data_IF_857303240210
#
_entry.id   IF_857303240210
#
_cell.length_a   1.000
_cell.length_b   1.000
_cell.length_c   1.000
_cell.angle_alpha   90.00
_cell.angle_beta   90.00
_cell.angle_gamma   90.00
#
_symmetry.space_group_name_H-M   'P 1'
#
loop_
_entity.id
_entity.type
_entity.pdbx_description
1 polymer ?
#
# COMPACT_ATOMS: atom_id res chain seq x y z
N UNK A 1 4.63 4.50 7.75
CA UNK A 1 4.47 4.60 6.23
C UNK A 1 4.45 5.69 5.72
N UNK A 2 5.15 5.77 4.23
CA UNK A 2 4.95 6.93 3.29
C UNK A 2 4.34 6.81 1.98
N UNK A 3 4.06 7.71 0.91
CA UNK A 3 3.55 8.17 -0.13
C UNK A 3 4.45 8.24 -1.08
N UNK A 4 4.81 7.52 -2.27
CA UNK A 4 5.72 7.85 -3.19
C UNK A 4 5.10 8.30 -4.56
N UNK A 5 4.68 9.45 -5.03
CA UNK A 5 3.91 9.43 -6.24
C UNK A 5 4.85 9.64 -7.19
N UNK A 6 4.46 9.57 -8.38
CA UNK A 6 5.42 10.11 -9.68
C UNK A 6 4.83 11.92 -10.08
N UNK A 7 3.14 12.26 -9.27
CA UNK A 7 2.67 13.30 -9.62
C UNK A 7 3.37 14.24 -8.91
N UNK A 8 3.06 15.77 -9.59
CA UNK A 8 2.99 16.88 -8.81
C UNK A 8 1.91 17.60 -7.43
N UNK A 9 2.60 18.13 -7.03
CA UNK A 9 1.43 18.78 -5.88
C UNK A 9 0.05 19.02 -6.28
N UNK A 10 0.18 19.66 -7.27
CA UNK A 10 -1.49 20.38 -7.85
C UNK A 10 -1.89 19.11 -8.28
N UNK A 11 -1.69 17.92 -9.05
CA UNK A 11 -2.20 16.36 -9.41
C UNK A 11 -2.57 15.82 -8.24
N UNK A 12 -1.44 15.51 -7.29
CA UNK A 12 -1.85 14.94 -5.67
C UNK A 12 -2.92 15.24 -5.30
N UNK A 13 -3.01 16.78 -5.26
CA UNK A 13 -4.33 17.57 -4.64
C UNK A 13 -5.61 16.57 -5.06
N UNK A 14 -5.37 17.11 -6.63
CA UNK A 14 -6.76 16.95 -7.06
C UNK A 14 -7.03 15.50 -7.19
N UNK A 15 -6.02 14.57 -7.09
CA UNK A 15 -6.46 12.82 -6.88
C UNK A 15 -7.01 12.31 -5.62
N UNK A 16 -6.50 13.39 -4.53
CA UNK A 16 -6.28 13.28 -2.93
C UNK A 16 -7.70 13.48 -2.54
N UNK A 17 -8.64 14.50 -2.97
CA UNK A 17 -9.56 15.14 -2.84
C UNK A 17 -11.14 14.02 -2.42
N UNK A 18 -11.45 13.01 -2.96
CA UNK A 18 -12.43 11.67 -2.25
C UNK A 18 -11.58 11.57 -1.27
N UNK A 19 -10.21 10.76 -0.81
CA UNK A 19 -9.14 10.09 -0.10
C UNK A 19 -8.80 10.99 1.29
N UNK A 20 -9.13 12.49 1.38
CA UNK A 20 -8.16 12.89 1.95
C UNK A 20 -7.95 12.67 3.75
N UNK A 21 -8.56 12.31 4.02
CA UNK A 21 -9.32 12.00 5.69
C UNK A 21 -8.19 11.14 6.00
N UNK A 22 -7.67 9.97 5.08
CA UNK A 22 -6.57 8.55 5.77
C UNK A 22 -5.46 9.36 4.82
N UNK A 23 -5.41 10.00 3.95
CA UNK A 23 -3.94 10.52 3.25
C UNK A 23 -3.23 11.36 3.99
N UNK A 24 -3.79 12.22 4.66
CA UNK A 24 -3.25 13.01 5.79
C UNK A 24 -3.01 12.34 6.67
N UNK A 25 -3.36 11.71 7.27
CA UNK A 25 -2.27 10.63 8.36
C UNK A 25 -1.42 9.82 7.98
N UNK A 26 -0.79 9.78 6.66
CA UNK A 26 0.10 9.37 6.57
C UNK A 26 1.57 10.78 6.27
N UNK A 27 2.26 11.02 7.43
CA UNK A 27 3.12 12.17 6.92
C UNK A 27 4.17 12.61 6.06
N UNK A 28 4.92 11.48 5.39
CA UNK A 28 5.71 11.58 4.65
C UNK A 28 5.34 11.22 3.61
N UNK A 29 5.20 12.39 2.45
CA UNK A 29 4.82 12.04 1.21
C UNK A 29 5.99 12.57 0.06
N UNK A 30 6.49 11.72 -0.84
CA UNK A 30 7.43 12.47 -2.00
C UNK A 30 6.59 11.97 -3.19
N UNK A 31 6.56 13.48 -3.65
CA UNK A 31 5.82 13.91 -4.69
C UNK A 31 6.31 14.34 -5.86
N UNK A 32 7.50 13.51 -6.34
CA UNK A 32 8.01 13.29 -7.29
C UNK A 32 8.37 14.40 -8.58
N UNK A 33 7.37 14.67 -8.95
CA UNK A 33 6.92 15.96 -9.94
C UNK A 33 7.81 17.20 -8.97
N UNK A 34 7.64 17.67 -8.03
CA UNK A 34 8.37 18.74 -7.19
C UNK A 34 9.31 18.47 -6.76
N UNK A 35 9.78 17.13 -6.23
CA UNK A 35 10.86 16.97 -5.79
C UNK A 35 12.23 16.92 -6.24
N UNK A 36 13.09 17.88 -5.92
CA UNK A 36 14.43 17.95 -6.13
C UNK A 36 15.26 17.01 -6.33
N UNK A 37 15.38 16.18 -5.20
CA UNK A 37 16.04 15.27 -4.88
C UNK A 37 15.78 13.55 -5.55
N UNK A 38 14.53 14.17 -6.45
CA UNK A 38 14.37 13.00 -7.23
C UNK A 38 14.68 13.30 -9.25
N UNK A 39 16.05 13.07 -9.13
CA UNK A 39 16.78 13.55 -10.23
C UNK A 39 15.92 12.96 -11.76
N UNK A 40 15.89 11.48 -11.30
CA UNK A 40 15.26 10.41 -12.65
C UNK A 40 14.03 10.20 -12.43
N UNK A 41 13.04 10.35 -13.14
CA UNK A 41 11.71 9.64 -13.01
C UNK A 41 11.90 8.49 -12.90
N UNK A 42 10.70 7.13 -12.56
CA UNK A 42 10.53 6.10 -13.16
C UNK A 42 10.59 6.24 -14.27
N UNK A 43 11.44 4.66 -14.78
CA UNK A 43 11.56 3.26 -14.39
C UNK A 43 13.17 3.47 -13.56
N UNK A 44 13.38 4.65 -12.68
CA UNK A 44 14.84 4.78 -12.47
C UNK A 44 14.40 4.43 -10.26
N UNK A 45 15.43 3.91 -10.07
CA UNK A 45 15.17 3.96 -8.83
C UNK A 45 14.54 5.25 -7.92
N UNK A 46 15.15 6.57 -7.97
CA UNK A 46 15.88 7.69 -6.88
C UNK A 46 14.51 8.21 -6.51
N UNK A 47 12.90 7.99 -6.48
CA UNK A 47 12.19 7.84 -6.15
C UNK A 47 11.50 7.41 -4.81
N UNK A 48 12.03 5.84 -4.82
CA UNK A 48 12.12 5.07 -3.78
C UNK A 48 13.16 5.39 -2.80
N UNK A 49 14.57 5.22 -3.27
CA UNK A 49 15.81 5.65 -2.61
C UNK A 49 15.42 7.04 -1.63
N UNK A 50 15.04 8.23 -2.29
CA UNK A 50 14.35 9.22 -2.02
C UNK A 50 13.41 9.17 -0.40
N UNK A 51 12.77 8.46 -0.65
CA UNK A 51 11.62 7.91 0.23
C UNK A 51 11.99 7.12 1.40
N UNK A 52 12.73 6.24 1.16
CA UNK A 52 13.22 5.66 1.91
C UNK A 52 14.32 6.58 3.50
N UNK A 53 14.73 7.63 2.62
CA UNK A 53 15.61 8.51 3.52
C UNK A 53 15.04 9.67 4.08
N UNK A 54 13.86 9.89 3.91
CA UNK A 54 12.10 10.37 4.48
C UNK A 54 12.48 10.12 5.85
N UNK A 55 12.46 8.83 6.25
CA UNK A 55 11.89 8.09 7.37
C UNK A 55 12.80 8.79 8.94
N UNK A 56 12.43 9.08 9.79
CA UNK A 56 13.11 9.66 10.78
C UNK A 56 14.15 8.51 11.61
N UNK A 57 14.06 7.04 10.89
CA UNK A 57 14.66 5.90 11.31
C UNK A 57 14.91 5.32 10.00
N UNK A 58 15.56 5.34 8.92
CA UNK A 58 15.74 5.12 7.90
C UNK A 58 15.83 3.30 7.88
N UNK A 59 15.09 2.74 6.67
CA UNK A 59 15.38 1.33 6.66
C UNK A 59 16.25 0.71 6.85
N UNK A 60 17.17 -0.36 7.42
CA UNK A 60 18.30 -1.00 7.03
C UNK A 60 18.85 -1.57 5.90
N UNK A 61 18.01 -2.18 5.19
CA UNK A 61 18.40 -2.21 3.74
C UNK A 61 17.03 -2.58 2.72
N UNK A 62 16.86 -2.10 1.85
CA UNK A 62 15.85 -1.93 0.68
C UNK A 62 15.00 -3.03 0.70
N UNK A 63 15.33 -4.29 0.82
CA UNK A 63 14.36 -5.24 0.73
C UNK A 63 13.71 -5.55 2.28
N UNK A 64 14.48 -4.66 3.41
CA UNK A 64 12.89 -4.32 4.52
C UNK A 64 11.92 -3.55 4.03
N UNK A 65 11.69 -2.77 2.58
CA UNK A 65 10.39 -1.90 2.25
C UNK A 65 10.06 -2.52 1.74
N UNK A 66 8.52 -2.53 1.76
CA UNK A 66 7.30 -2.99 1.10
C UNK A 66 6.92 -1.59 0.03
N UNK A 67 6.77 -2.13 -1.38
CA UNK A 67 5.95 -1.27 -2.17
C UNK A 67 4.90 -1.70 -3.12
N UNK A 68 3.33 -1.05 -2.87
CA UNK A 68 2.67 -1.30 -3.24
C UNK A 68 2.95 -0.68 -4.28
N UNK A 69 2.84 -0.92 -6.34
CA UNK A 69 2.55 -0.29 -7.32
C UNK A 69 1.61 -0.54 -8.11
N UNK A 70 0.98 0.60 -9.21
CA UNK A 70 -0.04 0.39 -10.45
C UNK A 70 0.80 0.11 -11.53
N UNK A 71 1.85 0.71 -11.52
CA UNK A 71 2.33 0.56 -13.19
C UNK A 71 3.50 0.29 -13.22
N UNK A 72 3.76 -0.43 -14.40
CA UNK A 72 4.76 -1.04 -15.02
C UNK A 72 6.13 -0.82 -14.61
N UNK A 73 6.50 1.27 -15.10
CA UNK A 73 7.44 2.16 -14.43
C UNK A 73 7.79 1.86 -13.03
N UNK A 74 6.57 2.32 -12.59
CA UNK A 74 6.86 2.10 -11.05
C UNK A 74 7.21 0.63 -10.56
N UNK A 75 6.70 -0.08 -10.86
CA UNK A 75 7.35 -1.65 -10.65
C UNK A 75 8.74 -1.95 -10.83
N UNK A 76 9.69 -1.70 -12.37
CA UNK A 76 10.48 -1.12 -12.45
C UNK A 76 11.63 -0.43 -11.72
N UNK A 77 10.98 0.77 -10.96
CA UNK A 77 11.71 1.40 -10.45
C UNK A 77 12.15 0.97 -8.76
N UNK A 78 10.59 -0.07 -8.41
CA UNK A 78 11.00 -0.56 -7.24
C UNK A 78 12.33 -1.82 -7.31
N UNK A 79 11.80 -2.21 -8.21
CA UNK A 79 12.97 -3.82 -8.53
C UNK A 79 14.40 -2.92 -8.35
N UNK A 80 14.79 -1.93 -9.08
CA UNK A 80 15.45 -1.14 -9.96
C UNK A 80 16.18 -0.38 -8.10
N UNK A 81 15.58 -0.10 -7.21
CA UNK A 81 16.08 -0.04 -5.68
C UNK A 81 16.16 -0.98 -4.61
N UNK A 82 15.82 -2.28 -5.26
CA UNK A 82 16.06 -3.29 -4.10
C UNK A 82 15.11 -3.44 -3.41
N UNK A 83 14.10 -2.88 -3.66
CA UNK A 83 12.91 -2.96 -2.75
C UNK A 83 11.83 -4.09 -3.18
N UNK A 84 10.99 -5.03 -1.75
CA UNK A 84 10.07 -5.54 -2.34
C UNK A 84 8.83 -4.91 -2.84
N UNK A 85 8.41 -5.44 -3.91
CA UNK A 85 7.24 -5.03 -5.01
C UNK A 85 5.88 -5.74 -4.68
N UNK A 86 5.17 -5.19 -4.87
CA UNK A 86 3.67 -5.77 -5.02
C UNK A 86 3.02 -4.97 -6.38
N UNK A 87 2.71 -5.63 -6.92
CA UNK A 87 1.78 -5.14 -8.33
C UNK A 87 0.29 -5.17 -8.26
N UNK A 88 -0.24 -4.26 -8.12
CA UNK A 88 -1.52 -3.83 -7.93
C UNK A 88 -2.37 -3.58 -9.09
N UNK A 89 -2.27 -3.98 -10.34
CA UNK A 89 -2.36 -3.73 -11.94
C UNK A 89 -3.54 -2.62 -12.04
N UNK A 90 -3.57 -1.00 -12.49
CA UNK A 90 -4.19 -0.68 -13.29
C UNK A 90 -4.90 -1.66 -13.74
N UNK A 91 -6.73 -2.35 -13.58
CA UNK A 91 -7.36 -2.77 -14.62
C UNK A 91 -7.36 -2.80 -15.65
N UNK A 92 -7.48 -1.65 -17.04
CA UNK A 92 -6.44 -1.16 -17.40
C UNK A 92 -5.29 -1.31 -18.16
N UNK A 93 -4.33 -1.53 -17.49
CA UNK A 93 -2.79 -1.83 -17.84
C UNK A 93 -2.14 -3.50 -17.27
N UNK A 94 -3.72 -4.15 -17.06
CA UNK A 94 -3.57 -5.50 -16.78
C UNK A 94 -2.66 -6.35 -17.69
N UNK A 95 -2.86 -5.96 -19.37
CA UNK A 95 -2.20 -6.52 -20.27
C UNK A 95 -0.40 -6.48 -20.10
N UNK A 96 -0.15 -5.04 -20.40
CA UNK A 96 0.89 -5.02 -20.17
C UNK A 96 2.01 -4.83 -18.91
N UNK A 97 0.71 -5.40 -17.32
CA UNK A 97 1.45 -5.65 -16.72
C UNK A 97 2.10 -7.51 -16.19
N UNK A 98 1.25 -8.60 -16.93
CA UNK A 98 1.51 -9.62 -17.43
C UNK A 98 2.55 -9.91 -18.47
N UNK A 99 3.02 -8.94 -18.86
CA UNK A 99 4.17 -8.93 -19.94
C UNK A 99 5.30 -8.47 -19.25
N UNK A 100 5.37 -7.95 -18.21
CA UNK A 100 6.20 -8.27 -17.33
C UNK A 100 6.39 -9.47 -16.86
N UNK A 101 7.87 -9.91 -17.37
CA UNK A 101 8.03 -11.40 -17.02
C UNK A 101 9.03 -10.88 -15.18
N UNK A 102 8.04 -10.23 -14.15
CA UNK A 102 7.88 -10.29 -13.00
C UNK A 102 7.89 -11.93 -11.88
N UNK A 103 8.68 -12.66 -11.46
CA UNK A 103 8.36 -13.68 -10.80
C UNK A 103 7.41 -13.26 -9.76
N UNK A 104 6.63 -13.87 -9.27
CA UNK A 104 5.66 -13.48 -8.14
C UNK A 104 6.72 -13.56 -6.98
N UNK A 105 7.29 -12.76 -6.54
CA UNK A 105 7.96 -13.08 -5.59
C UNK A 105 7.84 -12.92 -3.61
N UNK A 106 6.41 -12.44 -4.07
CA UNK A 106 5.59 -12.29 -2.46
C UNK A 106 4.05 -12.83 -2.92
N UNK A 107 3.12 -13.30 -1.88
CA UNK A 107 1.86 -12.96 -1.80
C UNK A 107 1.58 -12.11 -0.54
N UNK A 108 0.40 -11.49 -0.68
CA UNK A 108 -0.30 -11.11 0.70
C UNK A 108 -1.49 -11.51 1.20
N UNK A 109 -1.72 -12.20 2.06
CA UNK A 109 -2.59 -12.45 2.69
C UNK A 109 -3.35 -11.36 3.68
N UNK A 110 -4.15 -10.68 2.62
CA UNK A 110 -5.25 -9.59 2.98
C UNK A 110 -4.57 -8.65 3.94
N UNK A 111 -5.66 -7.39 3.65
CA UNK A 111 -4.92 -6.37 4.59
C UNK A 111 -5.36 -5.80 6.06
N UNK A 112 -6.44 -6.88 6.29
CA UNK A 112 -7.24 -7.01 7.34
C UNK A 112 -6.08 -7.68 8.47
N UNK A 113 -6.44 -7.17 9.43
CA UNK A 113 -5.12 -7.32 10.28
C UNK A 113 -3.16 -6.51 10.68
N UNK A 114 -3.64 -6.11 9.04
CA UNK A 114 -1.89 -5.52 9.14
C UNK A 114 -2.00 -3.99 8.69
N UNK A 115 -3.29 -3.64 8.00
CA UNK A 115 -3.04 -2.02 7.78
C UNK A 115 -4.15 -2.08 8.55
N UNK A 116 -5.15 -2.39 8.50
CA UNK A 116 -6.97 -1.82 9.37
C UNK A 116 -7.31 -3.35 10.59
N UNK A 117 -7.33 -2.73 11.31
CA UNK A 117 -8.05 -3.78 12.57
C UNK A 117 -9.40 -4.11 12.73
N UNK A 118 -9.67 -4.44 11.62
CA UNK A 118 -11.06 -4.98 11.74
C UNK A 118 -12.11 -5.90 12.23
N UNK A 119 -11.06 -6.54 13.37
CA UNK A 119 -11.03 -7.55 14.45
C UNK A 119 -12.55 -6.92 15.19
N UNK A 120 -12.36 -4.85 15.81
CA UNK A 120 -13.68 -4.93 16.87
C UNK A 120 -14.71 -4.54 15.82
N UNK A 121 -14.65 -4.38 14.60
CA UNK A 121 -15.69 -3.85 13.67
C UNK A 121 -16.47 -5.64 13.56
N UNK A 122 -15.85 -6.00 12.85
CA UNK A 122 -16.31 -7.62 12.75
C UNK A 122 -16.71 -8.03 13.90
N UNK A 123 -16.34 -7.65 15.34
CA UNK A 123 -17.45 -8.43 16.48
C UNK A 123 -18.15 -7.17 16.70
N UNK A 124 -18.60 -6.46 16.64
CA UNK A 124 -19.81 -5.76 16.98
C UNK A 124 -20.92 -5.90 15.64
N UNK A 125 -20.29 -5.96 14.31
CA UNK A 125 -21.33 -6.52 13.69
C UNK A 125 -22.19 -8.20 14.04
N UNK A 126 -21.05 -8.64 13.73
CA UNK A 126 -21.51 -10.21 14.63
C UNK A 126 -22.59 -9.73 15.85
N UNK A 127 -22.01 -9.45 17.15
CA UNK A 127 -22.86 -9.32 18.15
C UNK A 127 -24.36 -8.71 17.86
N UNK A 128 -24.57 -7.54 17.35
CA UNK A 128 -25.39 -6.79 16.60
C UNK A 128 -26.63 -8.14 15.84
N UNK A 129 -25.94 -8.59 14.64
CA UNK A 129 -26.62 -9.65 13.85
C UNK A 129 -27.14 -10.81 14.52
N UNK A 130 -26.41 -11.27 15.60
CA UNK A 130 -27.00 -12.90 16.53
C UNK A 130 -27.72 -11.92 17.81
N UNK A 131 -27.65 -10.87 17.89
CA UNK A 131 -28.29 -10.33 19.05
C UNK A 131 -29.99 -10.20 18.36
N UNK A 132 -30.08 -9.83 17.00
CA UNK A 132 -31.30 -9.80 16.12
C UNK A 132 -32.37 -11.09 16.35
N UNK A 133 -31.47 -12.75 16.17
CA UNK A 133 -31.50 -13.52 16.36
C UNK A 133 -31.85 -14.48 17.82
N UNK A 134 -31.33 -13.82 18.63
CA UNK A 134 -31.48 -13.85 20.06
C UNK A 134 -30.15 -14.86 20.62
N UNK A 135 -29.28 -14.61 19.77
CA UNK A 135 -28.15 -15.61 19.97
C UNK A 135 -26.88 -14.61 20.57
N UNK A 136 -25.73 -15.16 21.28
CA UNK A 136 -24.87 -14.10 21.97
C UNK A 136 -23.55 -15.02 21.47
N UNK A 137 -22.70 -13.85 20.55
CA UNK A 137 -21.48 -13.72 20.03
C UNK A 137 -20.63 -14.51 21.50
N UNK A 138 -20.36 -15.62 21.45
CA UNK A 138 -18.89 -16.19 22.47
C UNK A 138 -17.57 -16.12 21.05
N UNK A 139 -16.52 -16.60 22.25
CA UNK A 139 -15.46 -16.62 21.93
C UNK A 139 -15.43 -17.67 20.65
N UNK A 140 -16.10 -18.62 21.19
CA UNK A 140 -15.62 -20.30 20.18
C UNK A 140 -16.18 -19.87 18.94
N UNK A 141 -17.11 -19.44 18.89
CA UNK A 141 -17.71 -18.68 17.30
C UNK A 141 -16.35 -17.93 16.14
N UNK A 142 -16.06 -16.76 17.16
CA UNK A 142 -15.06 -16.08 16.63
C UNK A 142 -13.43 -16.89 15.98
N UNK A 143 -13.47 -17.99 17.07
CA UNK A 143 -12.50 -18.82 16.51
C UNK A 143 -12.72 -19.69 15.38
N UNK A 144 -13.43 -19.86 14.83
CA UNK A 144 -13.94 -21.24 13.91
C UNK A 144 -13.92 -20.68 12.66
N UNK A 145 -14.39 -19.30 12.20
CA UNK A 145 -14.29 -18.53 10.96
C UNK A 145 -12.45 -17.99 10.51
N UNK A 146 -11.73 -18.10 11.58
CA UNK A 146 -9.70 -17.48 11.19
C UNK A 146 -9.41 -18.92 10.77
N UNK A 147 -9.98 -20.12 9.65
CA UNK A 147 -9.08 -20.79 9.14
C UNK A 147 -9.55 -20.57 7.41
#
# INVERSE_FOLDING_TARGET
MAICSGSCLRKFEQKSVKHRSWLDLIPIKVLCGDCIEVKRGKPFPDCFLVTMQKFPVPPAHPSNVLVFEDSPNGAQAAIAAGVLCVMVPDPALRQQSQSLNMAVTHVIFDFDGLLVDTEPCYKAVHKELLGRYGHTFTPEIGSRECL
#
